data_IF_227393931839
#
_entry.id   IF_227393931839
#
_cell.length_a   1.000
_cell.length_b   1.000
_cell.length_c   1.000
_cell.angle_alpha   90.00
_cell.angle_beta   90.00
_cell.angle_gamma   90.00
#
_symmetry.space_group_name_H-M   'P 1'
#
loop_
_entity.id
_entity.type
_entity.pdbx_description
1 polymer ?
#
# COMPACT_ATOMS: atom_id res chain seq x y z
N UNK A 1 1.75 0.59 14.14
CA UNK A 1 2.77 -0.18 13.71
C UNK A 1 2.11 -1.81 14.71
N UNK A 2 2.53 -2.74 13.91
CA UNK A 2 2.68 -3.89 14.40
C UNK A 2 4.22 -4.82 14.15
N UNK A 3 3.95 -5.97 14.73
CA UNK A 3 5.10 -6.96 14.39
C UNK A 3 4.98 -7.95 13.57
N UNK A 4 6.24 -8.13 11.89
CA UNK A 4 5.54 -8.98 11.32
C UNK A 4 5.20 -10.85 11.81
N UNK A 5 5.98 -10.99 12.56
CA UNK A 5 5.98 -12.41 13.37
C UNK A 5 4.13 -12.59 13.76
N UNK A 6 3.87 -11.89 13.64
CA UNK A 6 2.09 -11.91 14.35
C UNK A 6 1.35 -12.27 13.17
N UNK A 7 2.18 -12.43 11.72
CA UNK A 7 1.36 -13.04 10.69
C UNK A 7 1.85 -13.71 9.64
N UNK A 8 1.21 -14.78 9.04
CA UNK A 8 1.47 -15.75 8.38
C UNK A 8 1.27 -15.28 6.69
N UNK A 9 2.06 -15.29 5.70
CA UNK A 9 1.56 -15.63 4.13
C UNK A 9 0.22 -16.25 4.05
N UNK A 10 -0.57 -15.30 2.99
CA UNK A 10 -1.67 -15.71 2.89
C UNK A 10 -1.36 -16.24 1.06
N UNK A 11 -1.49 -17.40 0.96
CA UNK A 11 -1.21 -17.51 -0.44
C UNK A 11 -2.28 -17.14 -1.50
N UNK A 12 -2.08 -16.89 -2.63
CA UNK A 12 -3.29 -16.26 -3.14
C UNK A 12 -2.79 -16.15 -4.73
N UNK A 13 -3.27 -17.18 -5.84
CA UNK A 13 -2.53 -16.85 -6.92
C UNK A 13 -2.75 -15.38 -7.78
N UNK A 14 -3.76 -14.71 -7.04
CA UNK A 14 -3.82 -13.06 -8.04
C UNK A 14 -2.80 -12.51 -7.41
N UNK A 15 -1.78 -12.82 -6.40
CA UNK A 15 -0.73 -11.96 -5.95
C UNK A 15 0.39 -11.97 -6.48
N UNK A 16 0.64 -11.18 -7.65
CA UNK A 16 2.06 -11.28 -8.38
C UNK A 16 3.09 -10.33 -7.85
N UNK A 17 4.39 -10.36 -8.18
CA UNK A 17 5.40 -9.39 -8.45
C UNK A 17 5.25 -8.67 -9.52
N UNK A 18 5.98 -7.44 -9.63
CA UNK A 18 6.01 -5.69 -10.25
C UNK A 18 6.01 -6.61 -11.51
N UNK A 19 7.30 -7.06 -12.01
CA UNK A 19 7.77 -7.62 -13.11
C UNK A 19 6.85 -8.98 -14.31
N UNK A 20 5.80 -9.43 -13.52
CA UNK A 20 4.62 -10.10 -14.05
C UNK A 20 3.60 -9.26 -14.57
N UNK A 21 4.01 -8.09 -14.41
CA UNK A 21 2.18 -7.29 -14.74
C UNK A 21 2.96 -6.09 -15.59
N UNK A 22 2.21 -5.96 -16.69
CA UNK A 22 2.04 -4.88 -17.38
C UNK A 22 2.01 -3.49 -16.45
N UNK A 23 3.05 -2.17 -16.74
CA UNK A 23 3.31 -1.43 -15.89
C UNK A 23 2.04 -0.43 -16.55
N UNK A 24 1.58 -0.27 -17.76
CA UNK A 24 0.66 0.43 -17.93
C UNK A 24 -0.50 0.34 -17.38
N UNK A 25 -0.66 -1.14 -17.52
CA UNK A 25 -2.56 -1.65 -16.41
C UNK A 25 -2.06 -0.87 -14.81
N UNK A 26 -1.41 -0.75 -14.22
CA UNK A 26 -1.07 -0.44 -12.82
C UNK A 26 -1.16 1.00 -12.68
N UNK A 27 -0.16 1.49 -13.92
CA UNK A 27 -0.54 3.19 -13.73
C UNK A 27 -2.07 3.59 -13.77
N UNK A 28 -3.03 2.49 -14.98
CA UNK A 28 -4.33 3.07 -14.77
C UNK A 28 -5.28 2.92 -13.80
N UNK A 29 -4.29 1.89 -12.70
CA UNK A 29 -5.20 1.32 -11.68
C UNK A 29 -4.86 2.44 -10.77
N UNK A 30 -3.80 2.93 -10.98
CA UNK A 30 -3.45 4.15 -9.93
C UNK A 30 -4.18 5.52 -10.56
N UNK A 31 -4.03 5.74 -12.12
CA UNK A 31 -5.06 7.05 -12.14
C UNK A 31 -6.58 7.00 -11.58
N UNK A 32 -7.05 5.98 -11.16
CA UNK A 32 -8.63 6.12 -10.96
C UNK A 32 -8.52 6.46 -9.62
N UNK A 33 -7.60 6.51 -8.42
CA UNK A 33 -7.61 6.93 -7.49
C UNK A 33 -7.13 8.03 -7.07
N UNK A 34 -5.78 8.48 -7.88
CA UNK A 34 -5.27 9.54 -7.78
C UNK A 34 -4.83 10.15 -9.18
N UNK A 35 -5.30 11.80 -9.50
CA UNK A 35 -5.62 12.28 -10.65
C UNK A 35 -4.50 12.77 -11.13
N UNK A 36 -3.62 13.34 -9.98
CA UNK A 36 -1.93 13.56 -10.27
C UNK A 36 -1.20 12.49 -11.22
N UNK A 37 -1.11 12.66 -12.67
CA UNK A 37 0.44 12.28 -13.51
C UNK A 37 1.44 11.75 -12.45
N UNK A 38 1.71 10.75 -12.27
CA UNK A 38 2.57 10.35 -11.12
C UNK A 38 3.91 8.64 -11.75
N UNK A 39 3.57 9.31 -13.15
CA UNK A 39 4.68 7.86 -14.19
C UNK A 39 6.01 7.79 -13.75
N UNK A 40 6.55 9.01 -13.25
CA UNK A 40 8.07 8.91 -13.17
C UNK A 40 8.54 8.85 -11.90
N UNK A 41 7.61 9.31 -10.94
CA UNK A 41 7.25 9.02 -9.18
C UNK A 41 7.21 7.52 -9.24
N UNK A 42 6.39 6.70 -9.42
CA UNK A 42 5.43 5.15 -9.97
C UNK A 42 6.85 4.73 -10.49
N UNK A 43 7.08 5.07 -11.36
CA UNK A 43 8.36 3.75 -12.03
C UNK A 43 9.87 4.22 -11.16
N UNK A 44 10.00 5.00 -10.27
CA UNK A 44 11.11 4.99 -9.87
C UNK A 44 10.49 4.24 -8.36
N UNK A 45 9.54 4.60 -8.32
CA UNK A 45 9.37 4.33 -6.50
C UNK A 45 9.09 2.57 -6.45
N UNK A 46 8.55 2.12 -7.61
CA UNK A 46 8.09 0.48 -7.37
C UNK A 46 9.21 -0.32 -7.73
N UNK A 47 9.76 0.22 -8.44
CA UNK A 47 11.34 -0.30 -9.03
C UNK A 47 12.38 -0.89 -8.26
N UNK A 48 12.59 0.38 -6.75
CA UNK A 48 13.69 0.13 -5.86
C UNK A 48 12.71 -0.09 -4.33
N UNK A 49 11.62 -0.41 -4.52
CA UNK A 49 11.24 -0.99 -3.75
C UNK A 49 10.85 -2.60 -3.64
N UNK A 50 9.91 -3.40 -2.68
CA UNK A 50 9.49 -4.42 -3.12
C UNK A 50 8.00 -4.28 -3.42
N UNK A 51 7.74 -4.51 -4.53
CA UNK A 51 6.03 -4.03 -4.63
C UNK A 51 5.58 -5.68 -5.05
N UNK A 52 4.01 -5.69 -4.89
CA UNK A 52 3.23 -6.90 -5.02
C UNK A 52 2.25 -5.92 -5.62
N UNK A 53 1.55 -6.59 -6.63
CA UNK A 53 0.07 -6.58 -7.20
C UNK A 53 -0.95 -7.18 -7.49
N UNK A 54 -2.03 -7.22 -7.01
CA UNK A 54 -3.16 -8.07 -6.88
C UNK A 54 -3.66 -8.18 -8.45
N UNK A 55 -3.57 -9.07 -9.01
CA UNK A 55 -4.28 -8.75 -10.42
C UNK A 55 -5.37 -9.88 -10.82
N UNK A 56 -6.20 -9.86 -10.88
CA UNK A 56 -7.47 -10.90 -11.55
C UNK A 56 -8.54 -10.48 -12.39
N UNK A 57 -8.72 -11.27 -13.10
CA UNK A 57 -9.87 -11.28 -14.09
C UNK A 57 -9.03 -10.44 -15.37
N UNK A 58 -7.84 -10.43 -15.70
CA UNK A 58 -7.03 -9.86 -16.36
C UNK A 58 -7.37 -8.13 -15.94
N UNK A 59 -7.36 -7.49 -14.66
CA UNK A 59 -7.21 -6.39 -14.33
C UNK A 59 -6.66 -6.49 -12.69
N UNK A 60 -5.83 -5.00 -13.12
CA UNK A 60 -5.11 -4.80 -11.58
C UNK A 60 -6.30 -4.20 -10.63
N UNK A 61 -6.02 -4.91 -9.10
CA UNK A 61 -7.00 -4.49 -8.25
C UNK A 61 -6.68 -3.75 -7.00
N UNK A 62 -5.52 -4.09 -7.06
CA UNK A 62 -4.26 -3.65 -5.76
C UNK A 62 -2.81 -3.33 -6.17
N UNK A 63 -2.45 -2.96 -5.52
CA UNK A 63 -0.95 -2.85 -5.27
C UNK A 63 -0.26 -2.21 -4.08
N UNK A 64 0.51 -3.16 -3.73
CA UNK A 64 1.22 -1.96 -2.55
C UNK A 64 3.47 -2.45 -2.74
N UNK A 65 3.48 -1.28 -1.51
CA UNK A 65 5.36 -1.89 -1.56
C UNK A 65 5.71 -1.50 -0.09
N UNK A 66 6.56 -1.92 -0.16
CA UNK A 66 7.43 -1.91 1.53
C UNK A 66 9.09 -1.67 0.84
N UNK A 67 9.03 -0.60 2.02
CA UNK A 67 10.69 -0.14 2.06
C UNK A 67 11.25 -0.45 3.49
N UNK A 68 12.02 -0.73 3.73
CA UNK A 68 13.24 -0.50 4.75
C UNK A 68 13.29 1.00 4.92
N UNK A 69 12.96 1.31 6.54
CA UNK A 69 13.00 2.73 6.94
C UNK A 69 14.09 2.61 8.23
N UNK A 70 14.17 4.07 8.85
CA UNK A 70 14.62 4.05 10.00
C UNK A 70 14.57 2.85 11.32
N UNK A 71 13.43 2.63 11.78
CA UNK A 71 12.77 2.12 13.21
C UNK A 71 12.49 0.61 12.48
N UNK A 72 12.37 0.20 11.23
CA UNK A 72 11.55 -0.82 10.83
C UNK A 72 11.15 -0.56 9.17
N UNK A 73 10.30 -1.49 9.01
CA UNK A 73 9.66 -1.29 7.63
C UNK A 73 8.62 -0.48 7.77
N UNK A 74 8.33 0.28 6.08
CA UNK A 74 7.55 1.03 6.04
C UNK A 74 6.31 0.44 4.72
N UNK A 75 5.08 0.53 4.80
CA UNK A 75 4.42 -0.41 3.98
C UNK A 75 3.57 1.33 3.11
N UNK A 76 3.85 1.43 1.75
CA UNK A 76 3.30 2.12 1.22
C UNK A 76 3.66 2.95 0.25
N UNK A 77 2.95 3.34 -1.18
CA UNK A 77 1.11 3.32 -0.88
C UNK A 77 0.77 1.52 -1.20
N UNK A 78 -0.39 1.54 -0.24
CA UNK A 78 -1.03 0.64 -0.33
C UNK A 78 -2.74 0.55 -0.99
N UNK A 79 -3.01 0.48 -2.28
CA UNK A 79 -3.91 0.92 -2.59
C UNK A 79 -4.72 -0.61 -3.40
N UNK A 80 -6.34 -0.31 -2.67
CA UNK A 80 -6.95 -1.60 -3.31
C UNK A 80 -8.16 -1.14 -3.57
N UNK A 81 -8.68 -2.04 -4.31
CA UNK A 81 -10.66 -2.05 -4.26
C UNK A 81 -11.45 -2.29 -3.13
N UNK A 82 -11.00 -3.21 -2.43
CA UNK A 82 -11.23 -3.24 -1.22
C UNK A 82 -10.54 -3.85 0.16
N UNK A 83 -11.24 -4.12 1.11
CA UNK A 83 -10.47 -4.42 2.16
C UNK A 83 -9.98 -5.71 2.25
N UNK A 84 -10.52 -6.22 1.64
CA UNK A 84 -10.10 -8.00 1.53
C UNK A 84 -8.54 -8.08 0.63
N UNK A 85 -8.97 -7.20 -0.24
CA UNK A 85 -7.14 -7.02 -1.23
C UNK A 85 -6.26 -6.68 -0.01
N UNK A 86 -6.37 -5.35 0.19
CA UNK A 86 -5.42 -4.49 0.92
C UNK A 86 -4.79 -5.79 2.07
N UNK A 87 -5.99 -6.28 2.66
CA UNK A 87 -5.12 -6.92 3.66
C UNK A 87 -4.29 -8.30 3.14
N UNK A 88 -4.69 -8.86 2.11
CA UNK A 88 -3.75 -9.94 1.72
C UNK A 88 -2.65 -9.41 0.86
N UNK A 89 -2.68 -8.21 0.24
CA UNK A 89 -1.47 -7.57 -0.19
C UNK A 89 -0.61 -7.03 0.90
N UNK A 90 -0.70 -6.68 2.15
CA UNK A 90 -0.39 -6.11 3.30
C UNK A 90 0.31 -7.21 3.87
N UNK A 91 -0.04 -8.64 4.27
CA UNK A 91 0.25 -9.38 5.29
C UNK A 91 1.28 -9.96 4.08
N UNK A 92 0.99 -9.97 2.67
CA UNK A 92 2.65 -10.43 2.46
C UNK A 92 2.96 -9.94 2.05
N UNK A 93 3.13 -8.64 2.24
CA UNK A 93 4.01 -7.67 1.67
C UNK A 93 5.24 -7.68 3.31
N UNK A 94 4.59 -7.60 4.39
CA UNK A 94 5.26 -7.59 5.45
C UNK A 94 6.43 -9.31 5.70
N UNK A 95 6.02 -10.56 5.05
CA UNK A 95 7.12 -10.99 4.95
C UNK A 95 8.22 -10.82 4.30
N UNK A 96 8.18 -9.85 3.81
CA UNK A 96 10.03 -9.40 3.48
C UNK A 96 11.04 -8.64 4.78
N UNK A 97 9.67 -8.25 5.44
CA UNK A 97 10.78 -7.63 6.92
C UNK A 97 11.42 -8.77 7.84
N UNK A 98 12.05 -8.26 8.86
CA UNK A 98 12.90 -9.57 9.34
C UNK A 98 11.38 -9.59 10.25
N UNK A 99 12.03 -10.73 11.23
CA UNK A 99 10.40 -11.77 11.78
C UNK A 99 10.15 -10.74 13.09
N UNK A 100 11.36 -10.11 13.67
CA UNK A 100 10.67 -9.18 14.67
C UNK A 100 11.07 -7.70 14.88
N UNK A 101 10.83 -7.13 12.81
CA UNK A 101 10.73 -5.55 13.03
C UNK A 101 9.90 -5.52 13.10
N UNK A 102 9.63 -3.88 13.60
CA UNK A 102 8.13 -2.93 13.51
C UNK A 102 7.88 -2.77 12.00
N UNK A 103 6.32 -3.05 11.59
CA UNK A 103 5.88 -2.80 10.54
C UNK A 103 4.95 -1.37 10.89
N UNK A 104 5.10 -0.17 10.02
CA UNK A 104 4.94 1.39 10.24
C UNK A 104 3.31 0.90 8.73
N UNK A 105 2.27 1.89 8.97
CA UNK A 105 1.34 1.93 7.92
C UNK A 105 0.98 3.78 8.24
N UNK A 106 0.65 4.06 7.00
CA UNK A 106 0.27 6.08 7.14
C UNK A 106 -0.94 5.69 6.87
N UNK A 107 -2.16 5.74 7.42
CA UNK A 107 -3.35 5.39 6.76
C UNK A 107 -4.21 6.66 6.66
N UNK A 108 -5.27 6.80 5.81
CA UNK A 108 -5.64 8.28 5.83
C UNK A 108 -6.87 7.79 6.59
N UNK A 109 -6.89 8.77 7.49
CA UNK A 109 -8.60 9.04 7.95
C UNK A 109 -9.62 8.40 7.38
N UNK A 110 -10.03 9.44 6.19
CA UNK A 110 -11.13 9.65 5.52
C UNK A 110 -11.01 8.34 5.40
N UNK A 111 -10.91 7.14 4.96
CA UNK A 111 -10.84 5.90 4.71
C UNK A 111 -11.43 5.22 5.72
N UNK A 112 -12.67 4.68 5.87
CA UNK A 112 -13.24 4.23 7.18
C UNK A 112 -12.75 2.81 7.05
N UNK A 113 -12.56 2.29 5.84
CA UNK A 113 -12.27 1.06 5.97
C UNK A 113 -11.12 0.49 6.17
N UNK A 114 -9.97 1.67 5.65
CA UNK A 114 -8.61 1.44 6.28
C UNK A 114 -8.16 1.30 7.92
N UNK A 115 -9.18 2.23 8.35
CA UNK A 115 -9.02 1.91 9.94
C UNK A 115 -9.80 0.90 10.56
N UNK A 116 -10.97 0.15 9.81
CA UNK A 116 -11.73 -1.08 10.08
C UNK A 116 -10.52 -2.09 10.10
N UNK A 117 -9.41 -1.59 8.97
CA UNK A 117 -8.72 -3.38 8.50
C UNK A 117 -7.25 -2.83 9.75
N UNK A 118 -6.80 -1.40 10.16
CA UNK A 118 -6.26 -1.31 11.18
C UNK A 118 -6.51 -1.84 12.63
N UNK A 119 -7.88 -1.87 12.59
CA UNK A 119 -8.46 -2.78 14.34
C UNK A 119 -8.15 -4.23 14.26
N UNK A 120 -8.61 -4.67 12.48
CA UNK A 120 -8.93 -6.08 12.29
C UNK A 120 -6.88 -6.69 12.69
N UNK A 121 -5.90 -6.09 12.14
CA UNK A 121 -4.99 -6.11 12.55
C UNK A 121 -4.18 -5.96 13.56
N UNK A 122 -4.56 -4.93 14.96
CA UNK A 122 -4.73 -4.87 15.99
C UNK A 122 -3.08 -3.97 16.04
N UNK A 123 -3.20 -3.23 14.92
CA UNK A 123 -1.83 -1.98 14.58
C UNK A 123 -2.42 -0.89 15.78
N UNK A 124 -1.19 -0.57 16.36
CA UNK A 124 -1.05 0.73 17.35
C UNK A 124 -0.92 1.56 16.51
N UNK A 125 -1.53 2.41 17.36
CA UNK A 125 -1.17 4.07 16.48
C UNK A 125 0.28 4.91 17.96
N UNK A 126 1.07 5.10 16.38
CA UNK A 126 2.14 5.58 17.01
C UNK A 126 2.20 7.47 17.09
N UNK A 127 1.83 8.13 16.27
CA UNK A 127 1.46 9.01 15.99
C UNK A 127 0.39 9.24 14.84
N UNK A 128 0.08 11.18 14.99
CA UNK A 128 -1.18 11.38 14.56
C UNK A 128 -0.41 12.41 13.70
N UNK A 129 -0.66 12.30 12.08
CA UNK A 129 -0.25 12.97 11.12
C UNK A 129 -1.49 13.88 10.34
N UNK A 130 -1.43 15.00 10.29
CA UNK A 130 -2.24 15.96 9.42
C UNK A 130 -1.89 15.87 7.91
N UNK A 131 -3.04 15.80 7.00
CA UNK A 131 -2.31 15.27 5.29
C UNK A 131 -2.48 16.57 5.17
N UNK A 132 -1.28 16.58 4.59
CA UNK A 132 -0.46 17.96 3.61
C UNK A 132 -0.67 17.54 2.43
N UNK A 133 -1.23 18.03 1.61
CA UNK A 133 -1.25 17.93 0.59
C UNK A 133 -0.64 18.96 -0.45
N UNK A 134 0.84 17.95 -0.72
CA UNK A 134 1.25 19.27 -1.82
C UNK A 134 1.45 18.91 -3.06
N UNK A 135 1.52 19.60 -4.01
CA UNK A 135 1.34 19.63 -5.65
C UNK A 135 -0.12 19.42 -6.06
N UNK A 136 -1.07 19.45 -5.57
CA UNK A 136 -2.50 19.77 -5.97
C UNK A 136 -2.59 18.27 -6.64
N UNK A 137 -2.49 17.04 -5.78
CA UNK A 137 -2.54 15.91 -6.18
C UNK A 137 -4.46 15.79 -5.51
N UNK A 138 -5.08 15.30 -6.77
CA UNK A 138 -6.69 15.53 -6.43
C UNK A 138 -6.86 13.78 -5.96
N UNK A 139 -7.44 13.23 -4.78
CA UNK A 139 -8.06 11.76 -5.03
C UNK A 139 -9.19 11.79 -5.17
N UNK A 140 -9.54 10.67 -6.25
CA UNK A 140 -11.03 10.86 -6.97
C UNK A 140 -11.63 9.82 -6.06
N UNK A 141 -10.77 8.66 -5.43
CA UNK A 141 -11.30 7.71 -4.53
C UNK A 141 -10.82 7.40 -3.37
N UNK A 142 -10.59 7.78 -2.38
CA UNK A 142 -10.29 7.91 -1.34
C UNK A 142 -11.01 6.09 -0.61
N UNK A 143 -11.78 5.64 -0.84
CA UNK A 143 -11.93 4.47 -0.25
C UNK A 143 -11.08 3.42 -0.34
N UNK A 144 -10.54 3.45 -1.81
CA UNK A 144 -9.34 2.51 -2.01
C UNK A 144 -7.98 2.74 -1.57
N UNK A 145 -7.25 3.42 -0.73
CA UNK A 145 -5.84 4.43 -0.17
C UNK A 145 -6.16 3.38 1.03
N UNK A 146 -5.37 2.17 1.42
CA UNK A 146 -5.26 2.24 2.68
C UNK A 146 -3.59 2.56 3.09
N UNK A 147 -2.94 3.00 2.57
CA UNK A 147 -1.27 3.17 3.02
C UNK A 147 -1.19 4.51 2.08
N UNK A 148 -0.51 5.58 2.38
CA UNK A 148 0.20 6.19 1.78
C UNK A 148 1.93 6.31 1.88
N UNK A 149 1.98 6.72 0.58
CA UNK A 149 3.63 6.40 0.39
C UNK A 149 4.09 7.33 1.22
N UNK A 150 4.34 8.73 1.04
CA UNK A 150 4.91 9.46 2.34
C UNK A 150 3.75 10.36 2.26
N UNK A 151 4.14 11.34 3.87
CA UNK A 151 3.01 12.46 3.83
C UNK A 151 3.61 13.56 2.82
N UNK A 152 4.86 13.24 2.69
CA UNK A 152 5.60 14.77 1.71
C UNK A 152 5.59 14.74 0.13
N UNK A 153 4.95 13.30 -0.51
CA UNK A 153 5.12 12.67 -1.56
C UNK A 153 3.59 12.03 -2.40
N UNK A 154 2.93 12.19 -1.34
CA UNK A 154 1.11 11.91 -1.34
C UNK A 154 0.67 12.41 -2.11
#
# INVERSE_FOLDING_TARGET
RLRRNDFELIEDPAIKPLDQIDFAQLLDFDSKVITTERRDFMHKWLQHHHTLVYYDHNYVRGYGTIRQCHDGYQVGPLLAENREIAHKLFVNLIQKADPQAHIFLDVPEINPSALVLMEFLRMQQTSINARMSLNNATIIESSMIYGVATFTIS
#
